data_IF_064829285341
#
_entry.id   IF_064829285341
#
_cell.length_a   1.000
_cell.length_b   1.000
_cell.length_c   1.000
_cell.angle_alpha   90.00
_cell.angle_beta   90.00
_cell.angle_gamma   90.00
#
_symmetry.space_group_name_H-M   'P 1'
#
loop_
_entity.id
_entity.type
_entity.pdbx_description
1 polymer ?
#
# COMPACT_ATOMS: atom_id res chain seq x y z
N UNK A 1 -16.32 17.68 23.44
CA UNK A 1 -14.95 18.25 22.52
C UNK A 1 -15.14 18.87 21.43
N UNK A 2 -15.97 19.80 21.39
CA UNK A 2 -15.68 20.31 19.49
C UNK A 2 -14.44 20.72 18.48
N UNK A 3 -13.97 20.11 17.59
CA UNK A 3 -13.36 20.79 17.00
C UNK A 3 -13.77 21.72 15.55
N UNK A 4 -12.77 22.89 15.70
CA UNK A 4 -12.89 24.08 14.27
C UNK A 4 -12.22 23.53 13.57
N UNK A 5 -13.17 23.54 12.24
CA UNK A 5 -12.76 23.41 11.18
C UNK A 5 -12.70 24.42 10.31
N UNK A 6 -10.97 25.11 9.81
CA UNK A 6 -11.07 26.25 8.90
C UNK A 6 -10.78 25.48 7.69
N UNK A 7 -11.05 26.32 6.73
CA UNK A 7 -10.97 25.48 5.26
C UNK A 7 -10.59 26.45 4.18
N UNK A 8 -9.49 26.62 3.41
CA UNK A 8 -9.01 27.54 2.55
C UNK A 8 -9.17 26.68 0.88
N UNK A 9 -9.80 27.64 0.20
CA UNK A 9 -9.82 27.07 -1.39
C UNK A 9 -8.49 27.02 -1.77
N UNK A 10 -8.54 26.22 -3.19
CA UNK A 10 -7.05 25.39 -3.69
C UNK A 10 -7.71 25.53 -4.94
N UNK A 11 -6.46 25.78 -6.12
CA UNK A 11 -6.73 25.72 -7.47
C UNK A 11 -7.98 24.77 -7.87
N UNK A 12 -7.76 23.49 -7.71
CA UNK A 12 -8.36 22.59 -7.87
C UNK A 12 -10.15 22.46 -7.63
N UNK A 13 -10.11 23.84 -6.35
CA UNK A 13 -11.49 23.78 -6.06
C UNK A 13 -12.54 25.44 -6.97
N UNK A 14 -11.87 26.01 -7.16
CA UNK A 14 -12.23 27.21 -7.81
C UNK A 14 -11.58 27.73 -9.24
N UNK A 15 -10.89 27.12 -9.51
CA UNK A 15 -9.61 27.64 -10.29
C UNK A 15 -8.97 28.86 -10.13
N UNK A 16 -8.30 29.57 -11.73
CA UNK A 16 -7.89 30.78 -11.24
C UNK A 16 -8.02 31.90 -11.72
N UNK A 17 -7.90 32.86 -11.77
CA UNK A 17 -9.00 34.44 -12.06
C UNK A 17 -9.63 34.17 -13.58
N UNK A 18 -8.90 33.31 -14.61
CA UNK A 18 -9.47 33.12 -15.74
C UNK A 18 -10.63 32.75 -15.94
N UNK A 19 -10.82 31.53 -15.17
CA UNK A 19 -12.42 30.46 -15.03
C UNK A 19 -13.06 31.68 -13.99
N UNK A 20 -12.88 32.20 -13.42
CA UNK A 20 -13.79 33.18 -12.06
C UNK A 20 -14.42 33.69 -13.00
N UNK A 21 -13.61 34.34 -13.90
CA UNK A 21 -14.46 35.80 -15.20
C UNK A 21 -15.24 34.83 -16.20
N UNK A 22 -14.92 33.80 -16.69
CA UNK A 22 -15.96 33.20 -17.16
C UNK A 22 -16.85 32.20 -16.70
N UNK A 23 -17.01 32.18 -15.38
CA UNK A 23 -17.55 30.97 -14.85
C UNK A 23 -17.78 31.73 -13.30
N UNK A 24 -18.29 32.37 -12.58
CA UNK A 24 -18.63 32.94 -11.53
C UNK A 24 -19.36 32.18 -10.19
N UNK A 25 -20.12 31.47 -11.53
CA UNK A 25 -21.04 30.32 -10.51
C UNK A 25 -20.12 29.55 -9.33
N UNK A 26 -19.08 29.21 -9.90
CA UNK A 26 -18.03 28.28 -9.09
C UNK A 26 -17.64 28.97 -8.16
N UNK A 27 -17.37 30.63 -7.69
CA UNK A 27 -17.09 30.84 -6.73
C UNK A 27 -18.60 31.07 -6.08
N UNK A 28 -19.43 31.11 -6.61
CA UNK A 28 -20.61 31.29 -5.57
C UNK A 28 -21.31 29.69 -4.89
N UNK A 29 -20.79 28.44 -6.13
CA UNK A 29 -21.13 27.42 -5.21
C UNK A 29 -20.08 27.10 -4.21
N UNK A 30 -18.89 27.44 -4.76
CA UNK A 30 -17.96 27.47 -3.08
C UNK A 30 -18.48 27.76 -1.87
N UNK A 31 -18.56 29.22 -2.37
CA UNK A 31 -18.49 30.02 -0.99
C UNK A 31 -19.79 29.67 -0.38
N UNK A 32 -21.08 29.39 -0.95
CA UNK A 32 -22.37 28.26 -0.40
C UNK A 32 -22.01 27.41 0.46
N UNK A 33 -20.85 26.52 -0.01
CA UNK A 33 -20.72 25.16 0.82
C UNK A 33 -20.05 25.25 1.78
N UNK A 34 -18.56 26.39 1.61
CA UNK A 34 -17.38 26.42 2.55
C UNK A 34 -17.23 27.94 2.99
N UNK A 35 -18.16 28.84 2.80
CA UNK A 35 -18.47 30.12 3.62
C UNK A 35 -17.05 31.26 2.56
N UNK A 36 -17.14 32.27 3.12
CA UNK A 36 -16.33 33.09 2.08
C UNK A 36 -14.75 32.75 2.21
N UNK A 37 -14.47 33.35 1.12
CA UNK A 37 -13.07 33.29 0.62
C UNK A 37 -11.69 33.60 1.20
N UNK A 38 -12.23 34.59 2.04
CA UNK A 38 -11.13 36.19 2.54
C UNK A 38 -11.82 36.22 3.43
N UNK A 39 -11.27 35.32 4.38
CA UNK A 39 -11.40 35.82 6.25
C UNK A 39 -10.05 35.71 7.02
N UNK A 40 -10.31 36.07 8.56
CA UNK A 40 -9.43 36.01 9.33
C UNK A 40 -10.19 35.40 11.06
N UNK A 41 -9.47 34.91 11.53
CA UNK A 41 -9.66 34.23 12.91
C UNK A 41 -8.85 34.11 14.33
N UNK A 42 -9.27 33.78 15.36
CA UNK A 42 -7.72 33.57 16.32
C UNK A 42 -8.14 32.50 16.81
N UNK A 43 -7.20 32.10 17.34
CA UNK A 43 -6.74 30.93 18.34
C UNK A 43 -5.47 31.12 19.22
N UNK A 44 -5.99 31.24 20.42
CA UNK A 44 -5.47 31.54 21.52
C UNK A 44 -4.93 33.14 21.36
N UNK A 45 -3.68 33.78 21.21
CA UNK A 45 -3.34 34.84 20.51
C UNK A 45 -2.85 35.25 19.85
N UNK A 46 -2.99 34.50 18.51
CA UNK A 46 -2.52 34.37 17.63
C UNK A 46 -3.76 34.70 15.66
N UNK A 47 -3.49 35.83 15.54
CA UNK A 47 -4.73 36.00 14.27
C UNK A 47 -4.06 35.50 12.92
N UNK A 48 -5.14 34.08 12.28
CA UNK A 48 -4.75 33.86 11.36
C UNK A 48 -5.46 34.18 10.06
N UNK A 49 -4.46 34.69 8.97
CA UNK A 49 -5.48 35.45 8.00
C UNK A 49 -5.56 34.57 6.89
N UNK A 50 -6.98 34.32 6.33
CA UNK A 50 -6.44 33.29 5.18
C UNK A 50 -6.93 34.15 3.89
N UNK A 51 -6.56 34.01 2.62
CA UNK A 51 -6.71 34.85 1.54
C UNK A 51 -6.55 34.25 0.19
N UNK A 52 -7.38 34.42 -0.84
CA UNK A 52 -7.66 33.96 -2.35
C UNK A 52 -6.40 34.53 -3.08
N UNK A 53 -5.40 33.51 -2.51
CA UNK A 53 -4.35 33.56 -3.66
C UNK A 53 -4.51 33.25 -5.39
N UNK A 54 -5.77 32.94 -6.01
CA UNK A 54 -5.56 32.26 -6.79
C UNK A 54 -6.82 33.34 -8.03
N UNK A 55 -6.83 34.38 -7.50
CA UNK A 55 -7.67 36.03 -7.83
C UNK A 55 -6.72 36.76 -7.39
N UNK A 56 -5.76 36.80 -6.42
CA UNK A 56 -4.95 37.61 -6.26
C UNK A 56 -4.01 38.86 -7.31
N UNK A 57 -3.11 37.79 -8.43
CA UNK A 57 -2.93 38.44 -9.49
C UNK A 57 -3.58 38.96 -10.46
N UNK A 58 -4.40 38.40 -10.07
CA UNK A 58 -5.91 38.84 -11.77
C UNK A 58 -5.82 40.12 -11.73
N UNK A 59 -6.48 40.62 -12.68
CA UNK A 59 -6.54 42.17 -13.36
C UNK A 59 -7.19 42.97 -12.33
N UNK A 60 -6.45 43.96 -11.99
CA UNK A 60 -7.25 45.06 -11.33
C UNK A 60 -7.82 46.03 -12.33
N UNK A 61 -9.03 46.04 -12.38
CA UNK A 61 -10.72 46.82 -13.32
C UNK A 61 -10.08 47.85 -14.39
N UNK A 62 -10.09 46.99 -15.34
CA UNK A 62 -9.96 48.10 -16.80
C UNK A 62 -10.96 47.64 -17.68
N UNK A 63 -12.96 47.81 -17.68
CA UNK A 63 -13.55 47.74 -18.57
C UNK A 63 -14.78 46.03 -18.80
N UNK A 64 -15.13 46.06 -17.24
CA UNK A 64 -16.15 44.70 -16.92
C UNK A 64 -16.53 45.58 -15.66
N UNK A 65 -17.90 45.53 -15.68
CA UNK A 65 -18.89 45.78 -14.72
C UNK A 65 -19.12 45.31 -13.15
N UNK A 66 -18.80 43.75 -13.41
CA UNK A 66 -18.22 43.01 -12.39
C UNK A 66 -17.37 43.36 -11.26
N UNK A 67 -17.46 43.53 -10.11
CA UNK A 67 -16.26 43.76 -9.08
C UNK A 67 -14.94 42.37 -9.13
N UNK A 68 -14.02 43.29 -9.12
CA UNK A 68 -13.39 42.49 -10.11
C UNK A 68 -12.63 41.33 -8.28
N UNK A 69 -12.42 40.17 -8.44
CA UNK A 69 -12.32 39.04 -8.07
C UNK A 69 -10.64 39.65 -6.69
N UNK A 70 -9.70 39.76 -7.72
CA UNK A 70 -8.65 40.23 -7.07
C UNK A 70 -8.96 41.94 -6.27
N UNK A 71 -9.65 42.87 -6.52
CA UNK A 71 -9.66 43.46 -5.66
C UNK A 71 -10.60 43.45 -4.31
N UNK A 72 -11.69 42.18 -4.51
CA UNK A 72 -12.19 42.07 -3.45
C UNK A 72 -11.63 41.37 -1.95
N UNK A 73 -10.19 40.62 -2.10
CA UNK A 73 -8.93 39.79 -1.98
C UNK A 73 -8.17 41.49 -1.22
N UNK A 74 -7.65 41.95 -2.33
CA UNK A 74 -6.70 43.78 -1.87
C UNK A 74 -7.13 44.20 -0.93
N UNK A 75 -8.74 44.61 -0.60
CA UNK A 75 -9.72 45.05 -0.72
C UNK A 75 -9.86 44.74 1.27
N UNK A 76 -10.04 43.33 1.12
CA UNK A 76 -9.63 42.88 2.33
C UNK A 76 -8.44 42.48 3.09
N UNK A 77 -7.54 42.36 2.29
CA UNK A 77 -5.81 42.75 2.89
C UNK A 77 -5.40 43.91 3.49
N UNK A 78 -6.04 45.06 2.88
CA UNK A 78 -5.85 46.65 2.77
C UNK A 78 -6.70 46.64 4.63
N UNK A 79 -8.23 46.01 4.53
CA UNK A 79 -9.15 46.18 5.63
C UNK A 79 -8.07 45.68 7.10
N UNK A 80 -7.71 44.57 6.77
CA UNK A 80 -6.70 43.51 8.05
C UNK A 80 -5.42 44.43 8.29
N UNK A 81 -4.85 45.31 7.36
CA UNK A 81 -3.56 45.93 7.64
C UNK A 81 -3.96 47.55 8.31
N UNK A 82 -5.42 47.58 8.58
CA UNK A 82 -5.70 49.21 9.23
C UNK A 82 -6.07 48.61 10.50
N UNK A 83 -6.06 47.69 10.94
CA UNK A 83 -6.76 46.51 12.18
C UNK A 83 -5.34 46.82 13.05
N UNK A 84 -5.45 47.57 14.61
CA UNK A 84 -4.20 47.18 15.24
C UNK A 84 -3.82 45.93 16.00
N UNK A 85 -2.57 45.71 15.22
CA UNK A 85 -1.65 44.61 15.59
C UNK A 85 -1.25 44.28 17.09
N UNK A 86 -2.70 43.84 17.54
CA UNK A 86 -2.46 43.57 19.07
C UNK A 86 -2.08 42.30 19.25
N UNK A 87 -2.12 41.28 17.92
CA UNK A 87 -1.58 39.84 18.18
C UNK A 87 -0.72 39.69 16.74
N UNK A 88 0.26 38.69 17.00
CA UNK A 88 0.44 38.16 15.83
C UNK A 88 0.32 37.46 14.68
N UNK A 89 0.53 37.63 13.87
CA UNK A 89 -0.33 37.34 12.24
C UNK A 89 0.75 36.29 11.15
N UNK A 90 -0.39 34.98 11.62
CA UNK A 90 0.10 33.81 10.40
C UNK A 90 -0.94 34.04 9.29
N UNK A 91 -0.23 34.01 7.93
CA UNK A 91 -0.64 34.43 6.77
C UNK A 91 -0.87 32.74 6.50
N UNK A 92 -2.58 32.20 6.05
CA UNK A 92 -2.37 31.26 5.11
C UNK A 92 -2.94 31.51 4.01
N UNK A 93 -2.44 30.79 2.86
CA UNK A 93 -2.35 31.06 1.79
C UNK A 93 -2.24 29.44 0.79
N UNK A 94 -3.15 29.06 0.06
CA UNK A 94 -2.33 28.07 -0.84
C UNK A 94 -1.71 27.99 -2.06
N UNK A 95 -2.05 29.50 -2.48
CA UNK A 95 -0.38 29.39 -3.63
C UNK A 95 0.97 30.11 -2.91
N UNK A 96 2.01 29.61 -2.90
CA UNK A 96 2.88 30.39 -1.84
C UNK A 96 3.88 31.58 -2.75
N UNK A 97 4.02 32.45 -1.63
CA UNK A 97 4.71 33.26 -2.21
C UNK A 97 5.71 33.23 -3.28
N UNK A 98 6.29 34.16 -4.49
CA UNK A 98 7.57 34.71 -4.70
C UNK A 98 8.43 33.58 -4.09
N UNK A 99 9.49 33.29 -5.35
CA UNK A 99 10.96 32.83 -4.43
C UNK A 99 11.45 32.61 -6.28
N UNK A 100 12.92 33.19 -5.82
CA UNK A 100 13.94 32.80 -6.99
C UNK A 100 13.82 31.27 -7.58
N UNK A 101 14.04 30.95 -9.20
CA UNK A 101 14.11 29.46 -9.45
C UNK A 101 15.12 28.59 -8.68
N UNK A 102 15.37 27.68 -8.82
CA UNK A 102 15.89 26.51 -7.90
C UNK A 102 16.18 27.13 -6.49
N UNK A 103 15.34 27.39 -5.66
CA UNK A 103 15.47 28.15 -4.61
C UNK A 103 16.03 26.63 -3.47
N UNK A 104 16.40 26.78 -2.59
CA UNK A 104 17.02 25.30 -1.76
C UNK A 104 15.73 25.39 -1.42
N UNK A 105 14.78 24.20 -0.86
CA UNK A 105 13.95 23.55 -0.25
C UNK A 105 14.11 23.46 1.48
N UNK A 106 15.17 23.61 1.84
CA UNK A 106 15.31 22.66 2.68
C UNK A 106 15.59 21.16 2.77
N UNK A 107 15.71 20.70 4.17
CA UNK A 107 16.67 18.93 3.49
C UNK A 107 15.04 17.88 3.58
N UNK A 108 13.94 18.50 3.51
CA UNK A 108 12.67 17.24 3.93
C UNK A 108 12.19 17.82 2.74
N UNK A 109 12.65 18.38 1.19
CA UNK A 109 12.02 18.04 0.29
C UNK A 109 12.54 16.67 -0.73
N UNK A 110 11.82 16.02 -1.21
CA UNK A 110 11.75 14.86 -1.92
C UNK A 110 12.27 15.63 -3.58
N UNK A 111 11.34 16.10 -4.08
CA UNK A 111 10.92 16.20 -5.51
C UNK A 111 11.98 17.61 -6.27
N UNK A 112 12.23 17.65 -7.48
CA UNK A 112 13.24 18.52 -7.63
C UNK A 112 11.86 19.96 -7.37
N UNK A 113 12.78 21.29 -7.20
CA UNK A 113 11.93 22.55 -7.21
C UNK A 113 11.15 22.42 -7.79
N UNK A 114 9.89 23.16 -8.00
CA UNK A 114 9.27 23.77 -8.59
C UNK A 114 9.38 25.64 -8.95
N UNK A 115 9.92 25.43 -10.14
CA UNK A 115 10.44 26.60 -10.95
C UNK A 115 9.00 27.68 -10.78
N UNK A 116 9.47 29.00 -11.14
CA UNK A 116 8.26 29.96 -11.16
C UNK A 116 7.52 29.90 -12.76
N UNK A 117 6.22 29.54 -12.89
CA UNK A 117 5.45 29.90 -14.15
C UNK A 117 4.21 30.14 -14.14
N UNK A 118 3.76 31.04 -14.55
CA UNK A 118 2.63 32.29 -15.18
C UNK A 118 1.95 31.66 -16.45
N UNK A 119 0.65 31.53 -16.53
CA UNK A 119 0.34 31.05 -17.42
C UNK A 119 -0.94 32.15 -17.70
N UNK A 120 -1.34 33.02 -18.84
CA UNK A 120 -2.05 34.10 -18.75
C UNK A 120 -2.96 33.78 -20.27
N UNK A 121 -4.36 34.01 -20.31
CA UNK A 121 -5.17 33.80 -21.50
C UNK A 121 -4.80 34.57 -22.55
N UNK A 122 -4.86 34.17 -23.57
CA UNK A 122 -4.38 34.47 -24.91
C UNK A 122 -5.33 36.18 -24.90
N UNK A 123 -6.38 36.01 -25.06
CA UNK A 123 -7.24 37.06 -24.81
C UNK A 123 -7.54 37.85 -23.16
N UNK A 124 -7.66 39.17 -23.20
CA UNK A 124 -7.49 39.46 -21.92
C UNK A 124 -6.31 39.77 -20.76
N UNK A 125 -5.26 38.73 -21.07
CA UNK A 125 -3.90 37.97 -20.22
C UNK A 125 -4.66 37.80 -18.51
N UNK A 126 -5.52 37.32 -18.06
CA UNK A 126 -5.93 36.70 -17.21
C UNK A 126 -5.08 35.69 -16.40
N UNK A 127 -4.73 35.29 -15.46
CA UNK A 127 -4.14 34.14 -15.01
C UNK A 127 -5.03 32.78 -15.49
N UNK A 128 -4.50 31.96 -15.80
CA UNK A 128 -5.09 30.35 -15.80
C UNK A 128 -4.56 29.86 -15.22
N UNK A 129 -3.35 29.72 -15.35
CA UNK A 129 -2.24 29.03 -14.01
C UNK A 129 -1.41 30.29 -13.47
N UNK A 130 -0.63 30.13 -12.00
CA UNK A 130 0.40 30.14 -11.70
C UNK A 130 0.95 29.12 -10.51
N UNK A 131 1.99 29.03 -10.09
CA UNK A 131 3.04 28.34 -9.41
C UNK A 131 3.56 28.99 -8.02
N UNK A 132 3.21 30.55 -8.48
CA UNK A 132 3.57 31.22 -6.75
C UNK A 132 2.89 32.34 -6.89
N UNK A 133 2.67 32.81 -6.16
CA UNK A 133 2.08 34.42 -6.09
C UNK A 133 3.16 35.54 -7.01
N UNK A 134 2.90 36.94 -8.14
CA UNK A 134 3.54 37.57 -8.37
C UNK A 134 4.96 38.04 -7.25
N UNK A 135 5.88 38.38 -7.86
CA UNK A 135 6.98 39.24 -7.33
C UNK A 135 6.48 40.10 -6.31
N UNK A 136 5.86 40.91 -7.03
CA UNK A 136 4.96 42.48 -6.41
C UNK A 136 3.76 42.22 -5.43
N UNK A 137 2.76 41.48 -5.65
CA UNK A 137 1.98 41.13 -5.07
C UNK A 137 2.48 40.42 -3.77
N UNK A 138 3.37 39.60 -3.51
CA UNK A 138 4.09 38.57 -2.56
C UNK A 138 5.25 39.47 -1.94
N UNK A 139 5.74 40.97 -2.43
CA UNK A 139 6.08 41.86 -1.29
C UNK A 139 5.30 42.70 -0.79
N UNK A 140 3.85 43.26 -1.42
CA UNK A 140 3.00 43.86 -1.15
C UNK A 140 1.83 43.22 0.21
N UNK A 141 1.78 41.66 0.15
CA UNK A 141 1.38 40.99 1.28
C UNK A 141 2.13 41.10 2.27
N UNK A 142 3.19 41.10 2.35
CA UNK A 142 4.40 41.19 3.33
C UNK A 142 4.42 42.54 3.89
N UNK A 143 4.36 43.22 2.91
CA UNK A 143 4.09 44.71 3.76
C UNK A 143 2.92 45.35 4.45
N UNK A 144 1.87 45.18 3.98
CA UNK A 144 0.67 44.90 4.80
C UNK A 144 0.10 43.80 5.73
N UNK A 145 0.73 42.97 5.56
CA UNK A 145 -0.18 42.34 6.66
C UNK A 145 1.10 41.70 8.11
N UNK A 146 2.26 42.00 7.18
CA UNK A 146 3.63 41.83 8.36
C UNK A 146 3.22 40.32 9.15
N UNK A 147 3.29 39.26 8.78
CA UNK A 147 3.23 38.54 9.32
C UNK A 147 4.04 37.32 9.91
N UNK A 148 4.43 36.95 11.07
CA UNK A 148 5.17 35.97 11.96
C UNK A 148 5.47 34.73 11.33
N UNK A 149 4.49 34.11 10.07
CA UNK A 149 4.86 32.86 9.60
C UNK A 149 4.07 33.03 8.43
N UNK A 150 4.29 32.37 7.83
CA UNK A 150 3.64 32.09 6.37
C UNK A 150 3.26 30.43 6.19
N UNK A 151 1.70 29.79 6.04
CA UNK A 151 1.69 28.56 5.75
C UNK A 151 1.22 28.28 4.61
N UNK A 152 2.00 27.76 3.40
CA UNK A 152 1.75 27.70 2.19
C UNK A 152 1.17 26.23 2.09
N UNK A 153 0.79 26.01 0.18
CA UNK A 153 0.62 24.67 -0.13
C UNK A 153 0.86 24.57 -1.29
N UNK A 154 -0.24 24.30 -2.41
CA UNK A 154 0.02 24.04 -3.71
C UNK A 154 1.06 23.16 -4.52
N UNK A 155 2.39 22.93 -3.81
CA UNK A 155 3.65 22.40 -4.40
C UNK A 155 3.75 20.64 -4.48
N UNK A 156 2.40 20.75 -3.19
CA UNK A 156 2.56 19.24 -2.89
C UNK A 156 3.76 18.46 -2.08
N UNK A 157 4.93 19.09 -1.72
CA UNK A 157 5.88 18.63 -1.49
C UNK A 157 6.88 19.66 -0.47
N UNK A 158 7.48 19.61 0.54
CA UNK A 158 7.86 20.25 1.88
C UNK A 158 8.47 21.35 0.88
N UNK A 159 8.67 22.71 1.35
CA UNK A 159 9.47 23.45 0.86
C UNK A 159 9.71 24.57 2.24
N UNK A 160 10.72 24.85 2.58
CA UNK A 160 10.77 25.78 4.39
C UNK A 160 11.94 27.12 3.59
N UNK A 161 11.51 28.13 3.37
CA UNK A 161 12.29 29.34 3.15
C UNK A 161 12.11 30.43 3.92
N UNK A 162 12.84 31.61 3.90
CA UNK A 162 12.96 32.83 5.12
C UNK A 162 12.27 34.02 3.41
N UNK A 163 11.41 34.75 3.82
CA UNK A 163 11.91 36.25 3.17
C UNK A 163 12.14 37.43 3.87
N UNK A 164 12.71 37.81 2.82
CA UNK A 164 13.28 39.50 3.71
C UNK A 164 12.38 40.30 3.82
N UNK A 165 12.06 40.94 4.48
CA UNK A 165 10.80 42.11 4.93
C UNK A 165 11.10 43.17 5.50
N UNK A 166 10.64 44.10 5.21
CA UNK A 166 10.83 45.16 6.26
C UNK A 166 10.80 45.12 7.78
N UNK A 167 10.08 44.08 8.27
CA UNK A 167 9.41 43.56 9.51
C UNK A 167 10.58 42.59 10.14
N UNK A 168 11.51 42.27 9.30
CA UNK A 168 12.65 41.19 9.60
C UNK A 168 12.79 39.99 8.53
N UNK A 169 13.17 38.63 8.64
CA UNK A 169 13.08 37.59 8.17
C UNK A 169 12.01 36.89 8.81
N UNK A 170 10.88 36.23 7.93
CA UNK A 170 9.42 35.66 7.50
C UNK A 170 9.55 34.17 7.43
N UNK A 171 9.36 33.42 8.12
CA UNK A 171 9.60 31.81 7.44
C UNK A 171 8.07 31.53 6.60
N UNK A 172 8.51 30.98 5.28
CA UNK A 172 7.56 30.37 4.93
C UNK A 172 7.67 29.02 5.73
N UNK A 173 6.57 28.33 5.07
CA UNK A 173 6.59 26.22 5.49
C UNK A 173 5.31 26.55 4.52
N UNK A 174 5.35 25.71 3.04
CA UNK A 174 4.61 25.06 2.06
C UNK A 174 4.79 23.57 2.71
N UNK A 175 3.95 23.22 3.05
CA UNK A 175 2.93 22.28 3.76
C UNK A 175 2.76 20.76 2.16
N UNK A 176 3.74 20.30 1.97
CA UNK A 176 3.25 18.71 1.95
C UNK A 176 1.75 18.19 1.44
N UNK A 177 1.50 17.17 0.45
CA UNK A 177 0.21 16.68 1.01
C UNK A 177 0.17 15.88 1.75
N UNK A 178 -1.08 15.66 2.25
CA UNK A 178 -1.91 14.52 2.60
C UNK A 178 -1.23 13.18 1.93
N UNK A 179 -1.98 13.47 0.89
CA UNK A 179 -1.82 12.47 -0.71
C UNK A 179 -0.66 12.03 -1.59
N UNK A 180 -0.79 10.37 -1.06
CA UNK A 180 0.88 10.16 -1.82
C UNK A 180 0.22 10.49 -3.54
N UNK A 181 -0.36 10.02 -3.94
CA UNK A 181 -1.43 9.99 -5.53
C UNK A 181 -0.65 11.37 -6.19
N UNK A 182 -0.33 12.65 -5.33
CA UNK A 182 0.16 13.66 -6.14
C UNK A 182 1.17 13.88 -6.33
N UNK A 183 2.27 13.11 -6.03
CA UNK A 183 3.61 13.00 -6.31
C UNK A 183 4.88 12.76 -5.13
N UNK A 184 3.96 12.97 -4.43
CA UNK A 184 5.09 12.84 -2.99
C UNK A 184 5.02 11.27 -2.29
N UNK A 185 6.05 10.48 -2.70
CA UNK A 185 6.70 9.42 -1.82
C UNK A 185 6.20 9.67 -0.20
N UNK A 186 6.48 10.66 0.11
CA UNK A 186 6.21 10.81 1.40
C UNK A 186 4.94 12.20 2.58
N UNK A 187 4.36 11.34 2.37
CA UNK A 187 2.75 12.38 2.88
C UNK A 187 3.33 13.17 3.83
N UNK A 188 2.80 14.24 4.20
CA UNK A 188 3.09 15.26 5.17
C UNK A 188 2.43 16.10 5.96
N UNK A 189 2.18 16.47 6.81
CA UNK A 189 1.20 17.36 7.50
C UNK A 189 1.57 18.41 8.55
N UNK A 190 1.35 19.45 9.08
CA UNK A 190 2.31 20.28 10.11
C UNK A 190 1.23 20.74 11.10
N UNK A 191 2.09 20.27 12.61
CA UNK A 191 1.57 20.55 13.83
C UNK A 191 1.33 22.17 13.60
N UNK A 192 0.90 22.76 14.45
CA UNK A 192 1.00 24.12 14.77
C UNK A 192 0.42 24.08 16.48
N UNK A 193 1.28 25.08 17.22
CA UNK A 193 0.86 25.21 18.23
C UNK A 193 0.73 27.08 18.51
N UNK A 194 -0.52 27.97 18.66
CA UNK A 194 -0.58 28.69 19.23
C UNK A 194 -0.36 29.04 20.18
N UNK A 195 0.62 30.52 20.88
CA UNK A 195 0.49 30.72 22.21
C UNK A 195 -0.87 31.49 22.75
N UNK A 196 -1.09 31.41 23.95
CA UNK A 196 -2.06 31.95 24.70
C UNK A 196 -1.38 33.11 25.48
N UNK A 197 -0.44 33.31 25.72
CA UNK A 197 0.53 34.37 26.23
C UNK A 197 0.67 35.91 25.06
N UNK A 198 0.33 36.79 25.83
CA UNK A 198 0.32 38.19 25.25
C UNK A 198 2.03 38.50 24.85
N UNK A 199 2.61 38.31 23.71
CA UNK A 199 3.86 38.56 23.76
C UNK A 199 4.62 39.98 24.27
N UNK A 200 5.55 40.70 25.57
CA UNK A 200 5.98 41.51 25.83
C UNK A 200 6.71 42.11 24.96
N UNK A 201 6.83 43.27 25.07
CA UNK A 201 7.31 44.29 23.81
C UNK A 201 8.77 43.43 24.30
N UNK A 202 9.51 42.94 22.98
CA UNK A 202 10.83 42.49 22.91
C UNK A 202 10.85 40.70 22.71
N UNK A 203 9.60 40.23 22.81
CA UNK A 203 9.89 38.35 22.17
C UNK A 203 9.76 38.29 21.10
N UNK A 204 10.58 37.39 20.61
CA UNK A 204 10.75 37.04 19.49
C UNK A 204 9.60 36.30 18.91
N UNK A 205 9.33 36.55 17.17
CA UNK A 205 8.03 35.83 16.92
C UNK A 205 8.06 34.20 16.87
N UNK A 206 9.31 33.42 17.11
CA UNK A 206 9.26 32.00 17.41
C UNK A 206 8.12 31.94 19.16
N UNK A 207 8.46 32.63 19.72
CA UNK A 207 7.51 32.52 21.00
C UNK A 207 6.23 32.29 20.78
N UNK A 208 5.75 33.25 19.76
CA UNK A 208 3.95 33.30 19.39
C UNK A 208 3.48 31.74 18.54
N UNK A 209 4.10 31.10 17.77
CA UNK A 209 3.79 30.25 17.37
C UNK A 209 5.02 29.03 17.06
N UNK A 210 4.58 27.92 16.95
CA UNK A 210 5.71 26.68 16.76
C UNK A 210 4.97 25.66 15.90
N UNK A 211 5.80 25.46 15.28
CA UNK A 211 5.44 24.36 14.13
C UNK A 211 6.08 23.21 14.33
N UNK A 212 5.49 21.89 14.11
CA UNK A 212 6.46 20.40 13.82
C UNK A 212 5.28 19.81 12.89
N UNK A 213 7.00 19.65 11.73
CA UNK A 213 5.97 18.88 10.42
C UNK A 213 6.13 17.23 11.10
N UNK A 214 5.48 16.26 10.97
CA UNK A 214 4.61 15.35 10.73
C UNK A 214 5.18 14.31 9.33
N UNK A 215 5.66 12.85 9.12
CA UNK A 215 5.18 12.36 8.33
C UNK A 215 4.22 11.41 8.02
N UNK A 216 3.03 11.06 7.13
CA UNK A 216 2.62 9.49 6.99
C UNK A 216 3.39 8.38 6.39
N UNK A 217 3.18 7.58 6.62
CA UNK A 217 4.17 6.63 5.90
C UNK A 217 3.64 6.19 4.58
N UNK A 218 4.97 5.72 3.82
CA UNK A 218 5.03 5.90 2.90
C UNK A 218 4.44 4.43 1.80
N UNK A 219 3.36 4.68 1.64
CA UNK A 219 2.30 3.93 0.80
C UNK A 219 2.85 2.90 -0.09
N UNK A 220 3.63 3.18 -1.08
CA UNK A 220 4.21 2.09 -1.98
C UNK A 220 4.98 1.66 -1.07
N UNK A 221 5.82 1.60 0.32
CA UNK A 221 6.13 0.35 0.46
C UNK A 221 5.10 -0.27 1.83
N UNK A 222 3.96 0.31 2.04
CA UNK A 222 2.80 -0.51 2.43
C UNK A 222 2.35 -1.39 1.08
N UNK A 223 2.16 -0.96 0.05
CA UNK A 223 1.48 -2.01 -0.91
C UNK A 223 3.12 -3.07 -1.08
N UNK A 224 4.42 -2.57 -1.42
CA UNK A 224 5.02 -3.62 -1.58
C UNK A 224 5.15 -4.58 -0.48
N UNK A 225 4.79 -4.54 0.86
CA UNK A 225 4.75 -5.41 1.84
C UNK A 225 3.77 -6.27 1.81
N UNK A 226 2.31 -5.63 0.90
CA UNK A 226 1.35 -6.07 0.65
C UNK A 226 1.26 -7.23 -0.27
N UNK A 227 2.09 -6.76 -1.29
CA UNK A 227 2.02 -7.88 -2.77
C UNK A 227 3.28 -8.53 -2.26
N UNK A 228 4.52 -8.51 -1.48
CA UNK A 228 5.07 -9.84 -0.82
C UNK A 228 4.75 -10.77 -0.01
N UNK A 229 3.71 -10.20 1.07
CA UNK A 229 2.85 -11.44 2.14
C UNK A 229 1.75 -12.53 0.65
N UNK A 230 1.28 -11.31 0.05
CA UNK A 230 0.06 -11.93 -1.25
C UNK A 230 0.80 -12.57 -1.32
N UNK A 231 1.99 -12.91 -2.30
CA UNK A 231 2.81 -14.16 -2.56
C UNK A 231 3.52 -15.22 -2.04
N UNK A 232 3.99 -14.79 -1.05
CA UNK A 232 4.35 -15.59 0.22
C UNK A 232 2.69 -16.69 0.93
N UNK A 233 1.54 -15.72 0.68
CA UNK A 233 0.51 -16.73 1.10
C UNK A 233 -0.06 -17.45 -0.23
N UNK A 234 0.57 -17.41 -1.68
CA UNK A 234 0.17 -18.18 -2.68
C UNK A 234 1.51 -19.01 -2.77
N UNK A 235 2.79 -19.15 -2.45
CA UNK A 235 3.47 -19.67 -2.45
C UNK A 235 3.47 -20.82 -0.93
N UNK A 236 2.96 -20.41 0.06
CA UNK A 236 2.28 -21.08 0.80
C UNK A 236 1.14 -22.12 0.52
N UNK A 237 0.14 -21.39 -0.06
CA UNK A 237 -1.03 -22.75 -0.69
C UNK A 237 -0.11 -23.46 -1.57
N UNK A 238 0.45 -23.48 -2.21
CA UNK A 238 0.96 -24.04 -3.30
C UNK A 238 1.77 -24.92 -2.85
N UNK A 239 2.71 -25.06 -1.95
CA UNK A 239 3.71 -25.77 -1.81
C UNK A 239 2.92 -26.35 -0.12
N UNK A 240 2.32 -25.86 0.66
CA UNK A 240 1.87 -26.68 1.64
C UNK A 240 1.64 -28.12 1.23
N UNK A 241 1.86 -29.11 1.88
CA UNK A 241 1.18 -30.51 1.22
C UNK A 241 -0.15 -30.53 1.68
N UNK A 242 -0.84 -30.30 0.17
CA UNK A 242 -1.95 -31.07 0.14
C UNK A 242 -2.27 -32.36 -0.30
N UNK A 243 -1.16 -33.13 -0.44
CA UNK A 243 -0.79 -34.40 -0.11
C UNK A 243 0.29 -34.89 0.95
N UNK A 244 0.50 -35.50 1.92
CA UNK A 244 0.97 -35.91 2.41
C UNK A 244 2.42 -36.29 2.21
N UNK A 245 3.72 -35.12 2.55
CA UNK A 245 5.24 -35.82 1.94
C UNK A 245 5.63 -36.87 1.01
N UNK A 246 5.26 -35.89 -0.13
CA UNK A 246 6.35 -36.19 -1.58
C UNK A 246 7.09 -35.12 -2.22
N UNK A 247 6.92 -34.13 -1.72
CA UNK A 247 7.77 -33.01 -2.12
C UNK A 247 9.37 -33.29 -1.84
N UNK A 248 10.02 -33.75 -0.25
CA UNK A 248 11.05 -34.11 -0.38
C UNK A 248 12.02 -35.22 -0.88
N UNK A 249 10.73 -36.16 -1.76
CA UNK A 249 11.73 -36.57 -2.69
C UNK A 249 12.06 -35.70 -4.03
N UNK A 250 11.25 -34.79 -4.56
CA UNK A 250 11.78 -33.94 -5.61
C UNK A 250 12.65 -32.53 -5.53
N UNK A 251 12.71 -32.50 -3.88
CA UNK A 251 13.86 -31.75 -3.62
C UNK A 251 15.12 -32.06 -3.09
N UNK A 252 15.40 -33.34 -3.28
CA UNK A 252 16.31 -34.57 -2.53
C UNK A 252 16.93 -34.65 -3.87
N UNK A 253 16.05 -34.93 -5.00
CA UNK A 253 16.61 -35.20 -6.44
C UNK A 253 16.77 -34.23 -7.25
N UNK A 254 16.82 -32.85 -7.08
CA UNK A 254 17.53 -32.02 -7.58
C UNK A 254 18.92 -31.82 -6.53
N UNK A 255 18.93 -31.69 -5.39
CA UNK A 255 20.12 -31.88 -4.77
C UNK A 255 21.00 -33.11 -5.08
N UNK A 256 20.41 -34.15 -5.42
CA UNK A 256 21.20 -35.38 -6.25
C UNK A 256 22.06 -35.24 -7.20
N UNK A 257 21.21 -34.19 -7.97
CA UNK A 257 21.63 -33.32 -9.24
C UNK A 257 22.82 -32.50 -9.22
N UNK A 258 22.84 -31.58 -8.16
CA UNK A 258 23.98 -30.57 -7.74
C UNK A 258 24.70 -31.61 -6.49
N UNK A 259 25.89 -32.63 -7.09
CA UNK A 259 27.29 -32.94 -6.31
C UNK A 259 27.78 -32.28 -5.21
N UNK A 260 27.02 -31.68 -4.18
CA UNK A 260 27.13 -31.24 -2.81
C UNK A 260 27.50 -32.49 -1.41
N UNK A 261 26.55 -33.55 -1.86
CA UNK A 261 26.87 -34.03 -0.21
C UNK A 261 27.26 -35.72 -1.02
N UNK A 262 28.29 -36.08 -1.26
CA UNK A 262 28.88 -37.43 -0.70
C UNK A 262 29.55 -37.83 0.55
N UNK A 263 28.57 -38.34 1.23
CA UNK A 263 28.79 -38.67 3.06
C UNK A 263 27.59 -40.03 2.80
N UNK A 264 28.85 -41.04 2.68
CA UNK A 264 27.57 -42.44 2.95
C UNK A 264 27.20 -42.62 4.12
N UNK A 265 25.80 -43.11 4.54
CA UNK A 265 25.85 -44.25 5.25
C UNK A 265 24.37 -45.03 4.83
N UNK A 266 24.82 -46.07 4.44
CA UNK A 266 23.64 -46.60 3.88
C UNK A 266 22.38 -47.48 5.28
N UNK A 267 21.94 -46.91 5.48
CA UNK A 267 20.81 -47.48 6.52
C UNK A 267 19.97 -48.47 5.64
N UNK A 268 19.98 -49.77 6.15
CA UNK A 268 18.91 -50.68 4.95
C UNK A 268 18.15 -50.64 5.86
N UNK A 269 16.68 -50.04 4.86
CA UNK A 269 14.91 -49.72 5.41
C UNK A 269 14.32 -50.75 4.94
N UNK A 270 14.72 -52.14 5.47
CA UNK A 270 14.26 -53.59 5.04
C UNK A 270 12.48 -53.88 4.89
N UNK A 271 11.95 -52.91 5.10
CA UNK A 271 10.77 -52.64 5.34
C UNK A 271 9.68 -52.16 4.29
N UNK A 272 9.94 -52.14 2.71
CA UNK A 272 9.15 -51.72 2.01
C UNK A 272 8.52 -52.66 0.63
N UNK A 273 8.38 -53.74 1.45
CA UNK A 273 8.04 -55.05 0.76
C UNK A 273 7.35 -56.09 1.10
N UNK A 274 6.45 -55.79 2.46
CA UNK A 274 5.95 -57.10 3.30
C UNK A 274 4.06 -56.90 3.08
N UNK A 275 3.37 -58.12 2.26
CA UNK A 275 2.81 -58.28 2.70
C UNK A 275 1.99 -59.05 3.72
N UNK A 276 1.25 -58.04 4.54
CA UNK A 276 0.86 -58.93 5.61
C UNK A 276 -0.99 -59.43 5.69
N UNK A 277 -0.83 -60.70 5.91
CA UNK A 277 -2.23 -61.09 6.21
C UNK A 277 -2.74 -61.29 7.48
N UNK A 278 -4.23 -60.91 7.99
CA UNK A 278 -4.79 -60.42 9.25
C UNK A 278 -5.16 -62.48 9.51
N UNK A 279 -5.27 -63.17 10.14
CA UNK A 279 -5.57 -64.60 11.08
C UNK A 279 -6.43 -64.18 12.28
N UNK A 280 -7.39 -64.43 12.72
CA UNK A 280 -7.95 -64.56 13.65
C UNK A 280 -7.75 -65.72 14.76
N UNK A 281 -7.27 -66.11 15.96
CA UNK A 281 -7.37 -67.33 16.47
C UNK A 281 -8.46 -67.95 17.02
N UNK A 282 -8.90 -68.69 17.48
CA UNK A 282 -10.11 -69.56 18.32
C UNK A 282 -10.52 -68.45 19.62
N UNK A 283 -9.63 -67.58 20.20
CA UNK A 283 -10.51 -67.12 21.08
C UNK A 283 -10.95 -65.65 20.70
N UNK A 284 -10.68 -65.03 19.17
CA UNK A 284 -11.32 -64.10 18.67
C UNK A 284 -10.24 -63.08 18.86
N UNK A 285 -8.90 -62.94 18.96
CA UNK A 285 -7.81 -62.28 18.55
C UNK A 285 -7.20 -61.80 17.36
N UNK A 286 -6.98 -61.19 17.14
CA UNK A 286 -6.28 -60.33 15.46
C UNK A 286 -4.80 -60.78 15.56
N UNK A 287 -4.34 -61.32 15.00
CA UNK A 287 -2.85 -61.22 14.75
C UNK A 287 -2.58 -61.14 12.98
N UNK A 288 -1.05 -60.17 12.82
CA UNK A 288 -0.81 -60.01 11.19
C UNK A 288 0.13 -60.95 11.22
N UNK A 289 0.50 -61.57 10.39
CA UNK A 289 1.83 -62.85 9.95
C UNK A 289 2.09 -62.26 8.66
N UNK A 290 3.68 -62.03 8.33
CA UNK A 290 4.13 -61.67 7.93
C UNK A 290 4.27 -62.54 6.27
N UNK A 291 3.84 -62.38 5.37
CA UNK A 291 3.94 -63.67 3.97
C UNK A 291 4.81 -63.39 2.96
N UNK A 292 5.95 -64.50 3.45
CA UNK A 292 7.06 -64.19 2.43
C UNK A 292 6.56 -64.59 0.99
N UNK A 293 6.81 -63.89 -0.23
CA UNK A 293 6.64 -63.96 -1.60
C UNK A 293 8.17 -64.73 -1.92
N UNK A 294 8.36 -65.62 -2.53
CA UNK A 294 9.51 -66.75 -3.26
C UNK A 294 9.11 -65.83 -5.00
N UNK A 295 10.18 -65.32 -4.85
CA UNK A 295 10.37 -64.69 -6.43
C UNK A 295 10.90 -65.81 -7.40
N UNK A 296 10.72 -66.33 -8.62
CA UNK A 296 11.73 -66.99 -9.32
C UNK A 296 12.63 -66.29 -9.88
N UNK A 297 14.00 -67.39 -9.99
CA UNK A 297 15.36 -66.32 -10.54
C UNK A 297 14.86 -66.58 -12.19
N UNK A 298 15.07 -65.52 -12.45
CA UNK A 298 15.51 -65.58 -14.15
C UNK A 298 16.83 -65.29 -14.56
N UNK A 299 17.25 -66.51 -15.08
CA UNK A 299 18.83 -66.65 -15.69
C UNK A 299 18.99 -66.12 -16.37
N UNK A 300 20.05 -65.28 -16.45
CA UNK A 300 20.75 -64.75 -17.93
C UNK A 300 21.51 -65.91 -18.26
N UNK A 301 21.73 -65.71 -19.92
CA UNK A 301 22.73 -66.28 -20.70
C UNK A 301 24.08 -66.63 -20.54
N UNK A 302 24.83 -67.55 -20.23
CA UNK A 302 26.45 -67.61 -20.40
C UNK A 302 26.27 -68.66 -20.97
N UNK A 303 26.70 -69.02 -22.33
CA UNK A 303 27.95 -69.83 -23.74
C UNK A 303 28.16 -70.89 -22.98
N UNK A 304 28.24 -72.00 -23.51
CA UNK A 304 29.08 -73.00 -24.09
C UNK A 304 29.49 -74.18 -22.62
N UNK A 305 29.18 -75.31 -23.12
CA UNK A 305 30.13 -76.24 -23.23
C UNK A 305 29.45 -78.01 -23.37
N UNK A 306 29.85 -78.74 -24.29
CA UNK A 306 29.01 -80.29 -24.83
C UNK A 306 29.19 -81.26 -23.66
N UNK A 307 28.48 -81.84 -23.55
CA UNK A 307 28.11 -83.47 -23.75
C UNK A 307 26.88 -84.09 -22.79
N UNK A 308 25.99 -84.97 -23.70
CA UNK A 308 25.84 -86.44 -24.06
C UNK A 308 24.55 -87.09 -22.61
N UNK A 309 23.71 -87.18 -22.97
CA UNK A 309 23.08 -89.03 -22.36
C UNK A 309 21.94 -88.97 -21.81
N UNK A 310 20.63 -89.10 -22.92
CA UNK A 310 19.67 -89.78 -22.71
C UNK A 310 18.52 -89.85 -21.39
N UNK A 311 17.06 -89.68 -21.30
CA UNK A 311 16.25 -90.72 -21.37
C UNK A 311 14.83 -90.57 -21.18
N UNK A 312 13.80 -90.71 -22.36
CA UNK A 312 12.84 -90.73 -22.43
C UNK A 312 12.01 -91.12 -21.39
N UNK A 313 10.65 -90.35 -21.45
CA UNK A 313 9.27 -90.14 -21.58
C UNK A 313 7.89 -89.91 -21.49
N UNK A 314 7.33 -89.77 -22.56
CA UNK A 314 5.56 -89.30 -22.47
C UNK A 314 5.08 -90.40 -21.98
N UNK A 315 3.79 -90.45 -21.93
CA UNK A 315 2.15 -89.67 -22.77
C UNK A 315 1.43 -89.39 -21.51
N UNK A 316 0.28 -88.43 -21.31
CA UNK A 316 -0.68 -88.47 -23.25
C UNK A 316 -1.60 -87.51 -22.63
N UNK A 317 -2.38 -86.65 -23.14
CA UNK A 317 -2.96 -85.85 -23.16
C UNK A 317 -4.73 -86.14 -23.79
N UNK A 318 -5.89 -86.37 -22.73
CA UNK A 318 -6.80 -85.65 -23.34
C UNK A 318 -8.03 -84.56 -23.14
N UNK A 319 -8.63 -84.63 -24.02
CA UNK A 319 -9.23 -82.83 -24.33
C UNK A 319 -10.75 -83.47 -24.47
N UNK A 320 -11.80 -82.86 -23.60
CA UNK A 320 -12.97 -82.26 -23.73
C UNK A 320 -14.08 -83.40 -24.10
N UNK A 321 -15.08 -83.02 -23.41
CA UNK A 321 -16.58 -83.26 -23.65
C UNK A 321 -17.50 -82.05 -23.33
N UNK A 322 -18.00 -81.11 -23.49
CA UNK A 322 -18.98 -80.36 -23.19
C UNK A 322 -20.33 -81.06 -24.02
N UNK A 323 -21.38 -81.17 -23.09
CA UNK A 323 -22.67 -80.65 -23.98
C UNK A 323 -23.75 -80.91 -22.13
N UNK A 324 -24.45 -79.75 -22.00
CA UNK A 324 -25.98 -79.26 -21.14
C UNK A 324 -26.59 -79.96 -20.41
N UNK A 325 -26.68 -78.82 -19.36
CA UNK A 325 -28.75 -78.57 -18.87
C UNK A 325 -28.28 -77.88 -17.66
N UNK A 326 -28.62 -76.83 -17.61
CA UNK A 326 -29.83 -76.08 -16.65
C UNK A 326 -29.42 -75.46 -15.04
N UNK A 327 -29.76 -74.33 -14.68
CA UNK A 327 -30.65 -73.94 -13.64
C UNK A 327 -29.48 -73.73 -12.33
N UNK A 328 -29.21 -73.23 -11.76
CA UNK A 328 -30.07 -72.41 -10.23
C UNK A 328 -29.47 -71.19 -9.72
N UNK A 329 -29.94 -70.17 -9.76
CA UNK A 329 -29.45 -69.02 -9.31
C UNK A 329 -29.33 -69.35 -7.88
N UNK A 330 -27.85 -68.95 -7.23
CA UNK A 330 -27.72 -68.23 -6.39
C UNK A 330 -26.69 -67.04 -6.04
N UNK A 331 -26.75 -66.11 -5.03
CA UNK A 331 -26.56 -64.61 -5.13
C UNK A 331 -24.61 -65.01 -3.96
N UNK A 332 -23.84 -64.42 -5.18
CA UNK A 332 -22.48 -64.48 -4.65
C UNK A 332 -22.62 -62.89 -4.36
N UNK A 333 -23.41 -62.51 -3.18
CA UNK A 333 -23.14 -60.42 -2.48
C UNK A 333 -21.47 -60.36 -2.57
N UNK A 334 -21.10 -59.51 -3.86
CA UNK A 334 -19.98 -59.10 -3.64
C UNK A 334 -20.00 -57.44 -2.83
N UNK A 335 -19.28 -57.59 -1.79
CA UNK A 335 -18.80 -56.49 -1.36
C UNK A 335 -18.51 -55.13 -2.02
N UNK A 336 -19.23 -53.95 -2.22
CA UNK A 336 -18.29 -52.51 -2.90
C UNK A 336 -17.26 -52.24 -2.24
N UNK A 337 -16.14 -52.34 -2.47
CA UNK A 337 -15.48 -51.35 -1.60
C UNK A 337 -15.52 -49.94 -2.05
N UNK A 338 -15.53 -48.96 -0.48
CA UNK A 338 -16.43 -48.14 -0.18
C UNK A 338 -15.51 -46.27 -0.73
N UNK A 339 -15.73 -46.50 -2.18
CA UNK A 339 -15.63 -45.10 -3.13
C UNK A 339 -15.78 -43.93 -1.73
N UNK A 340 -14.46 -43.49 -1.30
CA UNK A 340 -14.82 -42.47 -1.09
C UNK A 340 -15.50 -41.16 -1.89
N UNK A 341 -16.48 -40.93 -1.40
CA UNK A 341 -17.91 -40.03 -1.88
C UNK A 341 -16.67 -38.75 -2.46
N UNK A 342 -16.46 -37.88 -3.34
CA UNK A 342 -15.81 -36.94 -3.80
C UNK A 342 -15.94 -35.82 -3.29
N UNK A 343 -17.45 -35.58 -2.55
CA UNK A 343 -18.03 -34.50 -1.50
C UNK A 343 -16.97 -34.64 -0.18
N UNK A 344 -16.85 -35.64 0.43
CA UNK A 344 -16.13 -35.63 1.51
C UNK A 344 -14.78 -35.41 1.23
N UNK A 345 -13.91 -35.83 0.28
CA UNK A 345 -12.50 -35.37 -0.30
C UNK A 345 -12.44 -33.75 -0.49
N UNK A 346 -13.41 -33.30 -1.30
CA UNK A 346 -14.14 -31.31 -1.35
C UNK A 346 -13.74 -30.93 -0.17
N UNK A 347 -15.02 -31.73 0.93
CA UNK A 347 -15.07 -30.74 2.36
C UNK A 347 -13.46 -30.32 3.43
N UNK A 348 -12.85 -31.87 2.82
CA UNK A 348 -11.75 -31.47 3.94
C UNK A 348 -10.78 -31.06 3.16
N UNK A 349 -10.37 -30.71 2.08
CA UNK A 349 -9.65 -29.80 1.03
C UNK A 349 -10.21 -28.75 1.53
N UNK A 350 -11.12 -27.82 1.49
CA UNK A 350 -11.38 -26.66 1.81
C UNK A 350 -11.60 -26.31 3.44
N UNK A 351 -11.84 -27.41 4.48
CA UNK A 351 -11.67 -27.30 5.57
C UNK A 351 -9.98 -26.92 5.85
N UNK A 352 -9.08 -27.85 5.53
CA UNK A 352 -7.38 -27.67 5.48
C UNK A 352 -6.84 -26.29 4.70
N UNK A 353 -7.64 -25.45 3.54
CA UNK A 353 -7.44 -24.24 3.08
C UNK A 353 -7.92 -23.28 4.21
N UNK A 354 -9.30 -23.24 4.52
CA UNK A 354 -9.38 -22.60 5.68
C UNK A 354 -8.79 -22.46 6.83
N UNK A 355 -8.26 -23.62 7.63
CA UNK A 355 -7.39 -22.86 8.50
C UNK A 355 -5.85 -22.98 7.65
N UNK A 356 -4.95 -22.86 7.11
CA UNK A 356 -4.01 -22.45 6.03
C UNK A 356 -4.58 -20.82 6.24
N UNK A 357 -5.55 -20.40 5.91
CA UNK A 357 -5.67 -18.73 5.73
C UNK A 357 -5.85 -18.52 6.94
N UNK A 358 -6.22 -19.06 7.83
CA UNK A 358 -6.23 -18.24 9.77
C UNK A 358 -4.90 -18.49 10.02
N UNK A 359 -4.36 -19.49 9.70
CA UNK A 359 -2.51 -19.50 10.39
C UNK A 359 -2.12 -18.27 9.34
N UNK A 360 -2.09 -18.39 8.10
CA UNK A 360 -1.35 -17.11 7.38
C UNK A 360 -2.24 -16.04 7.71
N UNK A 361 -3.15 -15.54 8.23
CA UNK A 361 -4.06 -14.21 8.52
C UNK A 361 -3.49 -13.62 9.92
N UNK A 362 -3.04 -14.93 10.56
CA UNK A 362 -2.47 -14.88 11.88
C UNK A 362 -1.15 -14.20 12.52
N UNK A 363 -0.04 -14.74 11.49
CA UNK A 363 0.87 -14.17 10.96
C UNK A 363 1.53 -12.69 10.24
N UNK A 364 0.75 -13.20 8.95
CA UNK A 364 0.38 -11.59 8.38
C UNK A 364 -0.12 -10.90 9.05
N UNK A 365 -0.98 -10.73 10.27
CA UNK A 365 -1.76 -9.22 10.24
C UNK A 365 -0.78 -8.54 11.60
N UNK A 366 0.27 -9.54 12.59
CA UNK A 366 0.65 -8.75 13.10
C UNK A 366 2.21 -8.31 12.49
N UNK A 367 2.21 -8.62 11.84
CA UNK A 367 3.87 -8.30 11.11
C UNK A 367 3.25 -7.19 10.68
N UNK A 368 2.04 -6.83 9.71
CA UNK A 368 1.55 -5.85 9.19
C UNK A 368 1.47 -4.56 10.11
N UNK A 369 0.93 -5.31 11.46
CA UNK A 369 0.59 -3.64 12.44
C UNK A 369 2.13 -3.28 12.98
N UNK A 370 3.22 -4.16 13.46
CA UNK A 370 4.27 -4.06 13.44
C UNK A 370 5.11 -3.20 12.17
N UNK A 371 5.03 -2.89 11.18
CA UNK A 371 5.51 -2.44 10.35
C UNK A 371 4.84 -1.08 9.71
N UNK A 372 3.55 -0.85 10.26
CA UNK A 372 2.98 -0.06 9.90
C UNK A 372 3.12 0.89 11.37
N UNK A 373 3.27 0.49 12.32
CA UNK A 373 3.55 1.01 13.20
C UNK A 373 5.37 2.24 13.62
N UNK A 374 5.83 0.80 12.63
CA UNK A 374 7.37 1.56 12.63
C UNK A 374 7.54 2.84 12.06
N UNK A 375 6.99 2.55 10.68
CA UNK A 375 6.87 3.83 9.99
C UNK A 375 6.15 5.05 10.48
N UNK A 376 5.55 4.57 11.60
CA UNK A 376 4.88 6.26 12.26
C UNK A 376 6.16 6.56 13.63
N UNK A 377 6.94 6.11 14.03
CA UNK A 377 7.50 6.06 15.43
C UNK A 377 8.61 6.85 15.02
N UNK A 378 9.57 7.48 14.24
CA UNK A 378 10.66 7.59 13.34
C UNK A 378 10.15 8.85 12.43
#
# INVERSE_FOLDING_TARGET
MGALICQMKRNHDIGYASLNSQRPEVIRRYEKAFGIRNYQFTIGKVNFIAIDAQTLDGKHGSGYPQENQASQTWNFVKNVSMDDQLYPRVLLTHIPLYRPDSTYCGPYRGSQVINQRILHAAHGQEVVYQNYITKESSKHLLELIKPVLILSGHDHDQCTIAHESTSGSIKEHTVGTVSWQQGNLYPSFMLLSASNFALSNGSSPEEAVLTHLCFLPMQTHIYMWYLSLFVLTLLALLLWPASGLNIWHHCCDLMTSCNIFRGGRKEKNEDDNCEYEMMWDAEGSMHLVKKALSVPMTNLSESGSVERGNAVMRPTAKKHINQDISMDVESVLTIPTRSKSKTKIAIQRVLRTLRMLVVIAAVNLPIYMMLLFKDWID
#
